data_IF_692173065291
#
_entry.id   IF_692173065291
#
_cell.length_a   1.000
_cell.length_b   1.000
_cell.length_c   1.000
_cell.angle_alpha   90.00
_cell.angle_beta   90.00
_cell.angle_gamma   90.00
#
_symmetry.space_group_name_H-M   'P 1'
#
loop_
_entity.id
_entity.type
_entity.pdbx_description
1 polymer ?
#
# COMPACT_ATOMS: atom_id res chain seq x y z
N UNK A 1 16.01 15.53 -3.01
CA UNK A 1 15.47 14.83 -2.20
C UNK A 1 14.19 14.67 -3.15
N UNK A 2 13.87 13.37 -3.33
CA UNK A 2 12.40 13.25 -4.41
C UNK A 2 11.67 12.08 -3.42
N UNK A 3 10.05 12.51 -3.37
CA UNK A 3 9.64 12.13 -2.46
C UNK A 3 9.68 10.73 -2.59
N UNK A 4 9.56 9.86 -1.53
CA UNK A 4 9.88 8.39 -1.76
C UNK A 4 9.58 7.23 -2.78
N UNK A 5 9.95 7.06 -3.94
CA UNK A 5 9.65 6.11 -4.89
C UNK A 5 9.50 4.76 -4.70
N UNK A 6 8.04 4.74 -4.28
CA UNK A 6 8.01 3.09 -3.88
C UNK A 6 8.50 2.47 -4.95
N UNK A 7 8.88 1.09 -4.10
CA UNK A 7 9.57 0.29 -4.98
C UNK A 7 8.62 -0.27 -6.31
N UNK A 8 9.31 -0.27 -7.16
CA UNK A 8 8.62 -0.77 -8.72
C UNK A 8 7.50 -2.26 -8.39
N UNK A 9 7.88 -2.99 -7.62
CA UNK A 9 6.94 -4.06 -7.42
C UNK A 9 5.58 -3.58 -6.36
N UNK A 10 5.55 -2.79 -5.45
CA UNK A 10 4.89 -1.95 -4.94
C UNK A 10 3.76 -1.07 -5.50
N UNK A 11 4.79 -0.37 -6.94
CA UNK A 11 3.87 0.31 -7.20
C UNK A 11 2.98 -0.52 -8.59
N UNK A 12 3.51 -1.48 -8.78
CA UNK A 12 2.85 -2.43 -9.60
C UNK A 12 1.35 -2.63 -8.79
N UNK A 13 1.81 -3.41 -7.64
CA UNK A 13 0.69 -3.74 -7.08
C UNK A 13 -0.44 -2.56 -6.88
N UNK A 14 0.21 -1.21 -6.27
CA UNK A 14 -0.96 0.00 -6.08
C UNK A 14 -1.78 -0.25 -7.14
N UNK A 15 -0.72 -0.52 -8.61
CA UNK A 15 -2.20 -0.49 -10.08
C UNK A 15 -2.94 -1.86 -9.87
N UNK A 16 -2.57 -3.26 -8.92
CA UNK A 16 -3.48 -4.02 -9.44
C UNK A 16 -4.82 -3.88 -8.27
N UNK A 17 -4.63 -3.14 -7.14
CA UNK A 17 -5.33 -2.88 -6.36
C UNK A 17 -6.29 -1.61 -6.69
N UNK A 18 -5.85 -0.98 -7.65
CA UNK A 18 -6.56 0.24 -8.30
C UNK A 18 -8.38 -0.45 -9.60
N UNK A 19 -7.14 -1.32 -10.20
CA UNK A 19 -8.39 -2.30 -10.88
C UNK A 19 -9.14 -3.55 -10.74
N UNK A 20 -8.78 -4.16 -9.73
CA UNK A 20 -9.25 -5.29 -9.16
C UNK A 20 -9.98 -5.41 -7.81
N UNK A 21 -11.50 -4.94 -7.97
CA UNK A 21 -12.23 -4.46 -7.10
C UNK A 21 -11.91 -5.51 -5.78
N UNK A 22 -12.22 -6.92 -6.23
CA UNK A 22 -11.99 -8.24 -5.22
C UNK A 22 -10.79 -7.90 -4.31
N UNK A 23 -9.64 -7.65 -4.68
CA UNK A 23 -8.53 -6.98 -4.07
C UNK A 23 -8.72 -5.72 -3.36
N UNK A 24 -8.99 -4.86 -3.63
CA UNK A 24 -9.89 -3.64 -3.11
C UNK A 24 -10.55 -3.76 -1.57
N UNK A 25 -11.44 -4.71 -1.87
CA UNK A 25 -12.99 -5.02 -0.91
C UNK A 25 -11.64 -6.14 0.63
N UNK A 26 -11.03 -7.14 -0.01
CA UNK A 26 -10.24 -7.91 0.70
C UNK A 26 -9.47 -6.94 1.58
N UNK A 27 -8.94 -5.75 0.81
CA UNK A 27 -7.52 -5.04 1.80
C UNK A 27 -8.48 -4.19 2.49
N UNK A 28 -9.78 -3.43 2.18
CA UNK A 28 -10.42 -2.50 3.24
C UNK A 28 -11.36 -3.38 4.14
N UNK A 29 -11.47 -4.18 4.10
CA UNK A 29 -11.84 -5.50 4.72
C UNK A 29 -10.90 -5.43 6.12
N UNK A 30 -9.50 -4.87 6.39
CA UNK A 30 -8.48 -5.13 7.16
C UNK A 30 -8.86 -4.31 8.32
N UNK A 31 -8.88 -4.55 9.43
CA UNK A 31 -9.36 -4.11 10.61
C UNK A 31 -8.50 -3.01 11.42
N UNK A 32 -7.28 -3.49 11.10
CA UNK A 32 -6.35 -2.60 11.48
C UNK A 32 -4.91 -2.11 10.19
N UNK A 33 -4.01 -1.37 10.81
CA UNK A 33 -2.92 -1.04 9.99
C UNK A 33 -1.81 -2.59 9.84
N UNK A 34 -1.86 -2.96 10.91
CA UNK A 34 -1.04 -4.50 10.94
C UNK A 34 -1.87 -5.98 10.30
N UNK A 35 -2.53 -5.68 10.34
CA UNK A 35 -3.93 -6.68 9.54
C UNK A 35 -3.52 -6.08 7.61
N UNK A 36 -4.05 -4.79 7.41
CA UNK A 36 -3.68 -4.29 6.04
C UNK A 36 -2.28 -4.62 5.44
N UNK A 37 -1.13 -4.48 6.48
CA UNK A 37 -0.16 -4.29 5.71
C UNK A 37 0.25 -5.84 5.83
N UNK A 38 0.00 -7.22 6.45
CA UNK A 38 -0.03 -8.55 6.18
C UNK A 38 -0.74 -8.75 5.03
N UNK A 39 -2.39 -8.24 4.90
CA UNK A 39 -3.17 -8.99 3.32
C UNK A 39 -2.01 -8.49 2.15
N UNK A 40 -1.44 -7.01 2.42
CA UNK A 40 -1.01 -6.41 1.09
C UNK A 40 0.34 -7.01 0.61
N UNK A 41 0.71 -7.82 1.61
CA UNK A 41 2.47 -8.50 1.48
C UNK A 41 2.07 -9.78 0.55
N UNK A 42 1.22 -10.47 1.52
CA UNK A 42 0.48 -11.92 1.10
C UNK A 42 0.12 -11.57 -0.68
N UNK A 43 -1.18 -10.95 -0.50
CA UNK A 43 -1.60 -10.49 -1.88
C UNK A 43 -0.59 -10.22 -3.30
N UNK A 44 0.55 -9.51 -2.64
CA UNK A 44 1.78 -8.97 -3.26
C UNK A 44 2.67 -10.13 -3.76
N UNK A 45 2.74 -11.40 -2.90
CA UNK A 45 3.25 -12.52 -3.01
C UNK A 45 2.77 -13.44 -3.85
N UNK A 46 1.00 -13.61 -3.48
CA UNK A 46 0.39 -14.33 -4.41
C UNK A 46 0.64 -13.72 -5.84
N UNK A 47 1.08 -12.71 -6.37
CA UNK A 47 1.03 -12.13 -7.52
C UNK A 47 2.90 -12.21 -8.10
N UNK A 48 3.42 -13.29 -7.50
CA UNK A 48 5.06 -12.78 -7.33
C UNK A 48 5.32 -11.20 -7.56
N UNK A 49 4.90 -10.59 -6.92
CA UNK A 49 5.12 -9.04 -6.31
C UNK A 49 6.13 -9.47 -4.86
N UNK A 50 7.63 -8.67 -5.27
CA UNK A 50 7.75 -8.73 -3.86
C UNK A 50 8.25 -7.89 -3.10
N UNK A 51 8.00 -7.16 -2.13
CA UNK A 51 7.77 -5.94 -1.34
C UNK A 51 7.57 -6.50 0.01
N UNK A 52 8.57 -5.30 1.20
CA UNK A 52 8.26 -5.98 2.43
C UNK A 52 6.71 -5.31 3.13
N UNK A 53 6.85 -5.62 4.17
CA UNK A 53 6.01 -4.79 5.41
C UNK A 53 6.10 -3.34 5.89
N UNK A 54 7.47 -3.00 5.63
CA UNK A 54 8.46 -2.16 5.88
C UNK A 54 7.76 -0.95 4.98
N UNK A 55 8.02 -1.43 2.97
CA UNK A 55 7.82 -0.84 2.34
C UNK A 55 6.14 -0.37 2.52
N UNK A 56 5.21 -1.18 2.58
CA UNK A 56 3.67 -0.50 3.22
C UNK A 56 3.54 0.39 3.80
N UNK A 57 4.24 -0.31 4.92
CA UNK A 57 4.17 1.14 5.94
C UNK A 57 4.76 2.56 5.53
N UNK A 58 6.35 1.90 5.29
CA UNK A 58 6.38 3.69 4.50
C UNK A 58 5.45 4.50 3.89
N UNK A 59 4.87 3.36 2.71
CA UNK A 59 3.60 4.03 1.72
C UNK A 59 2.34 4.35 2.19
N UNK A 60 2.08 4.17 3.28
CA UNK A 60 0.88 4.32 4.10
C UNK A 60 0.94 5.73 4.82
N UNK A 61 2.47 5.69 5.89
CA UNK A 61 2.93 6.83 6.39
C UNK A 61 3.04 8.04 5.10
N UNK A 62 3.83 8.08 3.96
CA UNK A 62 3.67 9.01 3.29
C UNK A 62 2.55 9.64 2.50
N UNK A 63 1.57 8.69 2.66
CA UNK A 63 -0.15 8.98 1.65
C UNK A 63 -0.84 9.71 2.98
N UNK A 64 -0.43 9.49 4.20
CA UNK A 64 -1.11 10.45 5.47
C UNK A 64 -0.53 11.25 5.69
N UNK A 65 0.91 11.66 4.94
CA UNK A 65 1.59 12.70 5.01
C UNK A 65 1.07 14.09 4.17
N UNK A 66 1.34 13.27 3.17
CA UNK A 66 0.62 14.53 1.87
C UNK A 66 -0.55 14.43 2.23
N UNK A 67 -1.69 13.53 2.48
CA UNK A 67 -3.02 14.28 3.19
C UNK A 67 -2.81 15.00 4.23
N UNK A 68 -2.42 15.18 5.04
CA UNK A 68 -2.16 16.19 6.36
C UNK A 68 -1.60 17.43 5.28
N UNK A 69 -0.56 17.33 4.86
CA UNK A 69 0.23 18.26 4.19
C UNK A 69 -0.78 19.25 3.29
N UNK A 70 -2.15 18.60 2.55
CA UNK A 70 -2.79 18.59 1.48
C UNK A 70 -4.36 19.55 2.78
N UNK A 71 -4.55 19.40 3.55
CA UNK A 71 -5.83 19.51 4.05
C UNK A 71 -6.12 19.91 5.18
N UNK A 72 -4.87 19.88 6.33
CA UNK A 72 -4.51 20.50 7.00
C UNK A 72 -3.66 22.06 7.41
N UNK A 73 -4.49 23.38 7.72
CA UNK A 73 -4.25 24.64 7.28
C UNK A 73 -2.97 24.21 8.09
#
# INVERSE_FOLDING_TARGET
MSPSALPPSLAEFHRHVVHDAELLERLAAAGDADAFVTLAVAAGAERGLVFSAADVRAALLAARRTWIERNVP
#
